data_IF_819856760882
#
_entry.id   IF_819856760882
#
_cell.length_a   1.000
_cell.length_b   1.000
_cell.length_c   1.000
_cell.angle_alpha   90.00
_cell.angle_beta   90.00
_cell.angle_gamma   90.00
#
_symmetry.space_group_name_H-M   'P 1'
#
loop_
_entity.id
_entity.type
_entity.pdbx_description
1 polymer ?
#
# COMPACT_ATOMS: atom_id res chain seq x y z
N UNK A 1 -7.73 24.89 -34.41
CA UNK A 1 -8.39 24.84 -34.23
C UNK A 1 -7.47 23.84 -33.07
N UNK A 2 -6.18 22.76 -33.00
CA UNK A 2 -6.22 22.16 -31.87
C UNK A 2 -5.55 22.30 -30.78
N UNK A 3 -4.91 23.84 -30.73
CA UNK A 3 -3.94 24.82 -30.33
C UNK A 3 -4.87 25.47 -29.40
N UNK A 4 -6.72 25.56 -29.69
CA UNK A 4 -7.62 26.46 -28.95
C UNK A 4 -7.94 25.25 -28.14
N UNK A 5 -8.43 24.08 -28.45
CA UNK A 5 -9.51 23.11 -27.54
C UNK A 5 -8.08 22.83 -26.44
N UNK A 6 -6.57 22.61 -27.05
CA UNK A 6 -5.77 22.56 -25.45
C UNK A 6 -5.50 23.79 -24.63
N UNK A 7 -5.83 24.80 -24.85
CA UNK A 7 -5.90 25.99 -24.05
C UNK A 7 -7.12 26.07 -23.36
N UNK A 8 -8.38 25.45 -24.02
CA UNK A 8 -9.36 25.47 -23.01
C UNK A 8 -9.83 24.77 -22.00
N UNK A 9 -9.10 23.53 -22.48
CA UNK A 9 -9.03 22.16 -21.64
C UNK A 9 -8.40 22.40 -20.20
N UNK A 10 -6.99 23.03 -20.22
CA UNK A 10 -6.25 23.29 -19.07
C UNK A 10 -6.90 24.38 -17.95
N UNK A 11 -7.54 25.23 -18.41
CA UNK A 11 -8.04 26.45 -17.41
C UNK A 11 -9.38 25.86 -16.80
N UNK A 12 -9.94 24.76 -17.41
CA UNK A 12 -11.12 24.58 -16.70
C UNK A 12 -11.25 23.20 -15.77
N UNK A 13 -10.06 22.07 -16.27
CA UNK A 13 -10.04 20.40 -15.82
C UNK A 13 -9.17 20.90 -14.28
N UNK A 14 -8.38 22.11 -14.08
CA UNK A 14 -7.68 22.55 -12.85
C UNK A 14 -8.71 22.75 -11.44
N UNK A 15 -9.41 23.07 -11.28
CA UNK A 15 -10.68 23.63 -10.57
C UNK A 15 -11.67 22.12 -10.64
N UNK A 16 -11.63 21.57 -11.52
CA UNK A 16 -12.69 20.12 -11.44
C UNK A 16 -11.89 18.95 -10.78
N UNK A 17 -10.22 18.80 -11.12
CA UNK A 17 -9.72 18.29 -10.44
C UNK A 17 -9.52 18.37 -8.85
N UNK A 18 -9.36 20.12 -8.71
CA UNK A 18 -9.29 20.37 -7.34
C UNK A 18 -10.11 20.17 -6.42
N UNK A 19 -11.48 20.22 -6.92
CA UNK A 19 -12.93 19.30 -6.20
C UNK A 19 -12.74 18.47 -6.44
N UNK A 20 -12.74 17.38 -7.10
CA UNK A 20 -12.15 16.10 -7.15
C UNK A 20 -11.38 15.44 -5.64
N UNK A 21 -10.46 16.65 -5.71
CA UNK A 21 -9.34 16.30 -4.63
C UNK A 21 -9.78 15.87 -3.47
N UNK A 22 -10.85 17.66 -3.40
CA UNK A 22 -11.57 18.07 -1.89
C UNK A 22 -12.88 16.86 -1.63
N UNK A 23 -13.38 16.18 -2.88
CA UNK A 23 -14.50 15.37 -2.50
C UNK A 23 -13.43 13.68 -2.07
N UNK A 24 -12.38 13.66 -2.18
CA UNK A 24 -11.75 12.46 -2.41
C UNK A 24 -11.36 12.46 -0.40
N UNK A 25 -11.30 13.91 0.10
CA UNK A 25 -10.90 14.16 1.46
C UNK A 25 -12.09 13.69 2.15
N UNK A 26 -11.91 12.20 2.88
CA UNK A 26 -12.86 12.36 4.01
C UNK A 26 -13.16 13.14 5.02
N UNK A 27 -14.96 13.26 4.49
CA UNK A 27 -15.61 13.98 5.31
C UNK A 27 -15.94 14.35 7.19
N UNK A 28 -15.49 13.00 7.20
CA UNK A 28 -15.33 12.12 8.10
C UNK A 28 -14.16 11.77 8.97
N UNK A 29 -13.52 12.52 9.85
CA UNK A 29 -12.63 12.16 11.29
C UNK A 29 -12.94 11.40 11.78
N UNK A 30 -12.43 9.60 11.85
CA UNK A 30 -12.85 9.28 12.54
C UNK A 30 -11.90 8.95 13.83
N UNK A 31 -12.21 9.39 15.09
CA UNK A 31 -11.56 9.26 15.99
C UNK A 31 -11.05 8.11 16.13
N UNK A 32 -9.90 7.20 15.97
CA UNK A 32 -9.70 6.08 16.19
C UNK A 32 -8.66 6.13 17.36
N UNK A 33 -9.27 5.36 17.95
CA UNK A 33 -7.94 4.75 19.21
C UNK A 33 -7.17 4.06 18.65
N UNK A 34 -5.85 3.97 18.90
CA UNK A 34 -4.85 3.22 18.48
C UNK A 34 -5.23 1.64 18.56
N UNK A 35 -5.33 0.85 17.66
CA UNK A 35 -5.70 -0.47 17.51
C UNK A 35 -5.47 -1.34 18.63
N UNK A 36 -6.17 -2.06 19.52
CA UNK A 36 -5.67 -2.85 20.65
C UNK A 36 -4.55 -3.89 19.67
N UNK A 37 -3.68 -4.43 20.78
CA UNK A 37 -2.18 -5.21 20.17
C UNK A 37 -2.93 -6.61 19.90
N UNK A 38 -2.30 -7.19 19.24
CA UNK A 38 -3.29 -8.35 18.32
C UNK A 38 -1.32 -9.62 18.15
N UNK A 39 -2.24 -10.94 17.78
CA UNK A 39 -1.15 -11.54 16.71
C UNK A 39 -2.18 -11.61 15.76
N UNK A 40 -1.76 -12.02 14.98
CA UNK A 40 -1.81 -11.69 13.06
C UNK A 40 -1.17 -12.81 12.78
N UNK A 41 -1.34 -13.55 11.92
CA UNK A 41 -1.45 -15.05 11.37
C UNK A 41 -1.82 -14.28 9.71
N UNK A 42 -0.59 -14.50 8.52
CA UNK A 42 -1.10 -13.90 7.54
C UNK A 42 -0.93 -15.46 6.66
N UNK A 43 -1.84 -15.55 6.08
CA UNK A 43 -1.44 -17.31 4.93
C UNK A 43 -1.77 -16.88 3.61
N UNK A 44 -0.59 -17.15 2.75
CA UNK A 44 -0.99 -16.95 1.18
C UNK A 44 -1.58 -17.86 1.01
N UNK A 45 -2.54 -17.85 0.07
CA UNK A 45 -3.28 -18.27 -0.81
C UNK A 45 -4.00 -19.49 -0.34
N UNK A 46 -4.91 -19.21 1.10
CA UNK A 46 -5.63 -19.97 1.79
C UNK A 46 -6.40 -21.19 1.63
N UNK A 47 -6.67 -22.38 1.73
CA UNK A 47 -7.77 -23.09 1.03
C UNK A 47 -9.14 -22.41 1.54
N UNK A 48 -10.01 -22.04 0.77
CA UNK A 48 -11.34 -21.43 1.06
C UNK A 48 -12.16 -22.03 2.35
N UNK A 49 -11.66 -23.23 2.93
CA UNK A 49 -12.00 -24.02 4.24
C UNK A 49 -11.22 -23.71 5.35
N UNK A 50 -10.01 -22.99 5.23
CA UNK A 50 -9.06 -23.27 5.97
C UNK A 50 -9.51 -21.99 7.08
N UNK A 51 -8.87 -22.74 8.41
CA UNK A 51 -9.28 -21.79 9.63
C UNK A 51 -7.97 -22.05 10.56
N UNK A 52 -7.67 -21.11 11.76
CA UNK A 52 -7.01 -21.31 12.42
C UNK A 52 -7.28 -20.53 13.36
N UNK A 53 -7.19 -22.02 15.25
CA UNK A 53 -7.53 -21.60 15.89
C UNK A 53 -6.68 -21.09 17.02
N UNK A 54 -6.60 -20.72 18.47
CA UNK A 54 -5.54 -21.16 19.31
C UNK A 54 -5.69 -22.08 20.57
N UNK A 55 -5.18 -22.71 20.63
CA UNK A 55 -5.60 -23.75 21.57
C UNK A 55 -5.10 -23.17 23.07
N UNK A 56 -6.23 -23.13 24.24
CA UNK A 56 -5.55 -22.21 25.08
C UNK A 56 -6.09 -22.98 26.80
N UNK A 57 -5.40 -22.60 27.71
CA UNK A 57 -5.74 -23.51 28.89
C UNK A 57 -7.49 -23.31 29.34
N UNK A 58 -8.11 -22.21 28.91
CA UNK A 58 -9.48 -21.90 28.20
C UNK A 58 -10.44 -22.76 27.74
N UNK A 59 -9.79 -23.43 26.83
CA UNK A 59 -10.13 -24.16 25.57
C UNK A 59 -9.47 -23.71 24.39
N UNK A 60 -10.38 -23.83 22.90
CA UNK A 60 -9.76 -23.25 21.60
C UNK A 60 -10.75 -22.23 21.31
N UNK A 61 -9.90 -21.09 21.00
CA UNK A 61 -10.48 -19.74 20.44
C UNK A 61 -9.79 -19.62 18.70
N UNK A 62 -11.16 -19.22 18.45
CA UNK A 62 -10.92 -19.32 16.42
C UNK A 62 -10.82 -17.67 16.50
N UNK A 63 -9.63 -17.56 15.19
CA UNK A 63 -9.31 -16.34 15.24
C UNK A 63 -10.30 -15.67 14.35
N UNK A 64 -10.26 -14.57 14.20
CA UNK A 64 -11.18 -13.66 13.14
C UNK A 64 -10.49 -13.27 11.86
N UNK A 65 -11.32 -14.23 10.74
CA UNK A 65 -11.04 -14.56 9.60
C UNK A 65 -11.15 -13.34 8.63
N UNK A 66 -9.95 -12.72 8.12
CA UNK A 66 -10.31 -11.70 7.15
C UNK A 66 -9.46 -12.24 5.50
N UNK A 67 -10.14 -11.56 4.44
CA UNK A 67 -9.54 -12.03 3.24
C UNK A 67 -9.11 -10.89 2.02
N UNK A 68 -8.31 -10.48 1.62
CA UNK A 68 -8.02 -9.49 0.89
C UNK A 68 -6.87 -9.94 -0.23
N UNK A 69 -7.51 -10.12 -1.27
CA UNK A 69 -7.26 -10.92 -2.43
C UNK A 69 -6.50 -12.07 -1.99
N UNK A 70 -5.06 -12.53 -2.27
CA UNK A 70 -4.41 -13.88 -1.78
C UNK A 70 -4.03 -14.19 -0.74
N UNK A 71 -4.31 -13.30 0.33
CA UNK A 71 -4.19 -13.11 1.71
C UNK A 71 -5.15 -13.14 2.49
N UNK A 72 -5.32 -14.12 3.81
CA UNK A 72 -6.00 -14.03 4.86
C UNK A 72 -5.40 -14.28 5.97
N UNK A 73 -6.15 -13.54 6.61
CA UNK A 73 -5.57 -12.92 7.75
C UNK A 73 -6.71 -13.47 8.97
N UNK A 74 -5.79 -14.25 9.91
CA UNK A 74 -5.99 -14.68 11.08
C UNK A 74 -5.96 -13.38 12.77
N UNK A 75 -6.34 -12.63 12.79
CA UNK A 75 -6.69 -11.52 14.04
C UNK A 75 -7.36 -12.39 15.52
N UNK A 76 -5.64 -12.10 16.23
CA UNK A 76 -6.38 -12.78 17.23
C UNK A 76 -5.90 -11.63 18.28
N UNK A 77 -6.98 -11.39 19.19
CA UNK A 77 -6.55 -9.53 20.27
C UNK A 77 -6.29 -10.10 21.40
N UNK A 78 -5.09 -9.52 21.72
CA UNK A 78 -4.76 -9.81 23.54
C UNK A 78 -5.71 -10.12 24.26
N UNK A 79 -6.75 -9.45 24.89
CA UNK A 79 -7.77 -9.36 24.96
C UNK A 79 -8.59 -11.04 25.55
N UNK A 80 -8.39 -11.41 24.28
CA UNK A 80 -8.40 -12.87 24.35
C UNK A 80 -8.09 -13.99 24.15
N UNK A 81 -6.72 -13.78 24.06
CA UNK A 81 -5.38 -14.87 24.32
C UNK A 81 -4.87 -14.69 25.07
N UNK A 82 -4.51 -13.28 26.15
CA UNK A 82 -3.67 -13.13 26.99
C UNK A 82 -2.44 -12.98 26.22
N UNK A 83 -1.25 -12.62 27.38
CA UNK A 83 0.31 -11.81 26.57
C UNK A 83 1.37 -13.32 27.47
N UNK A 84 0.61 -14.93 26.68
CA UNK A 84 1.87 -15.75 27.35
C UNK A 84 2.39 -16.16 26.20
N UNK A 85 3.62 -15.63 26.77
CA UNK A 85 4.64 -15.90 25.13
C UNK A 85 5.10 -17.15 24.59
N UNK A 86 4.15 -18.36 24.65
CA UNK A 86 3.70 -19.18 23.85
C UNK A 86 2.09 -19.69 23.12
N UNK A 87 2.17 -20.06 22.30
CA UNK A 87 0.97 -20.62 21.51
C UNK A 87 1.22 -21.79 20.85
N UNK A 88 -0.07 -22.20 20.68
CA UNK A 88 -0.29 -23.54 20.16
C UNK A 88 -1.27 -23.14 19.11
N UNK A 89 -0.77 -23.23 17.86
CA UNK A 89 -1.91 -22.59 16.86
C UNK A 89 -2.75 -24.06 16.14
N UNK A 90 -3.65 -24.74 15.90
CA UNK A 90 -4.83 -25.64 15.25
C UNK A 90 -4.91 -25.35 13.91
N UNK A 91 -4.36 -25.25 13.41
CA UNK A 91 -4.58 -25.43 11.65
C UNK A 91 -5.56 -26.24 11.10
N UNK A 92 -6.34 -25.80 10.32
CA UNK A 92 -7.12 -26.83 9.25
C UNK A 92 -7.46 -26.24 8.31
N UNK A 93 -7.30 -27.33 7.20
CA UNK A 93 -8.26 -26.72 5.88
C UNK A 93 -7.95 -28.40 4.73
N UNK A 94 -8.69 -28.32 3.51
CA UNK A 94 -8.42 -29.32 2.41
C UNK A 94 -8.26 -30.63 3.01
N UNK A 95 -9.47 -30.76 4.15
CA UNK A 95 -9.05 -31.74 5.01
C UNK A 95 -8.17 -31.96 5.85
N UNK A 96 -7.94 -31.17 5.75
CA UNK A 96 -5.80 -31.43 6.71
C UNK A 96 -6.18 -30.78 7.82
N UNK A 97 -5.49 -31.27 9.23
CA UNK A 97 -5.49 -30.92 10.73
C UNK A 97 -4.30 -30.91 10.95
N UNK A 98 -3.59 -30.02 11.38
CA UNK A 98 -2.11 -29.86 12.28
C UNK A 98 -2.00 -29.23 13.23
N UNK A 99 -0.96 -29.58 14.52
CA UNK A 99 -0.79 -28.42 15.59
C UNK A 99 0.42 -27.32 14.94
N UNK A 100 0.17 -26.51 15.29
CA UNK A 100 2.16 -25.63 15.05
C UNK A 100 2.22 -24.64 16.11
N UNK A 101 3.14 -25.15 17.02
CA UNK A 101 3.80 -24.21 17.76
C UNK A 101 4.73 -23.07 17.27
N UNK A 102 4.39 -22.09 18.55
CA UNK A 102 4.52 -20.76 18.20
C UNK A 102 5.52 -20.21 19.21
N UNK A 103 6.67 -20.04 19.30
CA UNK A 103 7.63 -19.38 20.31
C UNK A 103 7.25 -18.46 19.78
N UNK A 104 8.17 -17.33 21.58
CA UNK A 104 8.58 -16.08 21.47
C UNK A 104 9.40 -15.67 20.38
N UNK A 105 10.35 -16.46 20.36
CA UNK A 105 11.49 -16.12 18.91
C UNK A 105 10.61 -15.13 17.63
N UNK A 106 9.34 -16.25 17.29
CA UNK A 106 8.31 -14.92 16.15
C UNK A 106 7.86 -14.05 16.42
N UNK A 107 7.86 -13.72 18.04
CA UNK A 107 6.51 -13.07 18.67
C UNK A 107 7.38 -11.69 18.93
N UNK A 108 7.39 -10.63 17.84
CA UNK A 108 8.70 -9.56 17.96
C UNK A 108 7.40 -8.45 17.73
N UNK A 109 7.25 -7.28 18.28
CA UNK A 109 7.32 -5.89 18.05
C UNK A 109 5.55 -5.69 18.75
N UNK A 110 5.21 -4.54 18.44
CA UNK A 110 3.78 -4.21 19.11
C UNK A 110 2.39 -5.22 18.63
N UNK A 111 3.04 -5.35 17.10
CA UNK A 111 1.50 -6.31 16.55
C UNK A 111 3.16 -7.26 16.05
N UNK A 112 2.00 -8.69 16.80
CA UNK A 112 3.18 -10.11 16.80
C UNK A 112 2.55 -10.61 15.17
N UNK A 113 3.09 -10.35 14.33
CA UNK A 113 3.01 -10.68 13.58
C UNK A 113 3.77 -12.19 12.85
N UNK A 114 2.66 -13.06 12.05
CA UNK A 114 3.51 -14.51 11.68
C UNK A 114 2.98 -14.49 10.34
N UNK A 115 3.89 -15.51 9.62
CA UNK A 115 3.59 -15.55 8.03
C UNK A 115 3.41 -17.11 8.28
N UNK A 116 2.02 -17.72 8.10
CA UNK A 116 1.98 -19.10 8.08
C UNK A 116 1.99 -19.80 6.41
N UNK A 117 2.65 -20.72 6.61
CA UNK A 117 3.01 -21.28 5.07
C UNK A 117 1.87 -23.10 5.12
N UNK A 118 0.75 -23.04 4.97
CA UNK A 118 -0.07 -24.37 4.67
C UNK A 118 0.24 -25.70 4.51
N UNK A 119 0.75 -25.30 2.88
CA UNK A 119 1.82 -26.23 2.59
C UNK A 119 2.56 -27.07 3.14
N UNK A 120 3.67 -26.58 3.45
CA UNK A 120 5.08 -26.48 4.08
C UNK A 120 4.41 -26.49 5.84
N UNK A 121 3.34 -26.61 6.30
CA UNK A 121 3.53 -26.22 8.08
C UNK A 121 4.66 -25.63 8.22
N UNK A 122 4.72 -24.67 8.26
CA UNK A 122 5.86 -23.71 8.18
C UNK A 122 5.58 -22.34 8.94
N UNK A 123 6.41 -21.39 9.62
CA UNK A 123 5.75 -20.34 10.37
C UNK A 123 7.56 -19.70 10.26
N UNK A 124 6.78 -18.37 9.93
CA UNK A 124 7.86 -17.51 9.28
C UNK A 124 7.85 -15.61 10.40
N UNK A 125 8.70 -15.21 11.06
CA UNK A 125 8.43 -14.35 12.27
C UNK A 125 8.06 -12.80 10.93
N UNK A 126 7.07 -11.88 10.86
CA UNK A 126 6.78 -10.59 10.22
C UNK A 126 6.34 -11.29 8.84
N UNK A 127 6.62 -10.34 8.17
CA UNK A 127 5.77 -10.65 6.55
C UNK A 127 6.78 -10.66 6.06
N UNK A 128 6.63 -11.43 4.89
CA UNK A 128 7.51 -12.42 3.89
C UNK A 128 8.10 -10.26 2.76
N UNK A 129 9.56 -10.60 2.62
CA UNK A 129 10.19 -9.80 2.28
C UNK A 129 9.72 -9.87 0.50
N UNK A 130 9.36 -11.13 0.25
CA UNK A 130 8.37 -11.04 -1.00
C UNK A 130 7.39 -10.67 -1.26
N UNK A 131 6.47 -10.24 -0.44
CA UNK A 131 5.10 -9.93 -0.25
C UNK A 131 5.82 -8.60 -0.44
N UNK A 132 6.06 -7.61 0.70
CA UNK A 132 6.61 -6.42 0.54
C UNK A 132 7.46 -5.92 -1.05
N UNK A 133 8.17 -6.96 -1.61
CA UNK A 133 8.61 -6.14 -2.44
C UNK A 133 7.58 -6.31 -3.85
N UNK A 134 6.86 -7.42 -3.92
CA UNK A 134 5.61 -7.53 -5.03
C UNK A 134 4.70 -6.43 -4.70
N UNK A 135 4.15 -5.71 -3.62
CA UNK A 135 3.09 -4.37 -3.31
C UNK A 135 3.56 -3.72 -4.12
N UNK A 136 5.10 -3.06 -3.51
CA UNK A 136 5.85 -1.95 -4.00
C UNK A 136 5.87 -1.93 -5.64
N UNK A 137 6.44 -3.17 -5.90
CA UNK A 137 6.67 -3.08 -7.76
C UNK A 137 5.44 -3.13 -8.08
N UNK A 138 4.22 -3.52 -7.66
CA UNK A 138 2.75 -3.55 -8.00
C UNK A 138 2.30 -1.97 -8.10
N UNK A 139 2.32 -1.52 -7.08
CA UNK A 139 2.33 0.08 -6.84
C UNK A 139 3.23 0.83 -8.06
N UNK A 140 4.60 0.97 -7.74
CA UNK A 140 5.37 1.41 -8.75
C UNK A 140 4.66 0.94 -9.93
N UNK A 141 4.54 -0.11 -10.65
CA UNK A 141 4.03 -0.10 -12.21
C UNK A 141 2.67 0.08 -12.62
N UNK A 142 1.58 -0.10 -11.35
CA UNK A 142 0.56 1.12 -12.25
C UNK A 142 0.81 2.27 -11.68
N UNK A 143 1.19 2.84 -10.75
CA UNK A 143 1.90 4.33 -11.06
C UNK A 143 2.44 4.93 -12.27
N UNK A 144 3.23 4.18 -12.42
CA UNK A 144 4.05 4.56 -13.63
C UNK A 144 3.67 4.33 -15.32
N UNK A 145 2.30 3.69 -15.47
CA UNK A 145 1.57 3.29 -16.10
C UNK A 145 1.12 4.48 -16.44
N UNK A 146 -0.09 5.22 -15.37
CA UNK A 146 -1.09 6.02 -15.50
C UNK A 146 -0.07 6.83 -15.77
N UNK A 147 0.74 7.50 -14.82
CA UNK A 147 1.65 9.11 -15.26
C UNK A 147 2.25 9.14 -16.70
N UNK A 148 2.53 7.79 -17.34
CA UNK A 148 3.10 7.61 -18.71
C UNK A 148 1.81 7.85 -20.00
N UNK A 149 0.89 6.82 -18.96
CA UNK A 149 -0.11 7.26 -20.14
C UNK A 149 -0.90 9.05 -20.50
N UNK A 150 -0.97 9.92 -19.10
CA UNK A 150 -1.00 11.18 -18.93
C UNK A 150 0.27 11.91 -19.50
N UNK A 151 1.52 11.47 -19.72
CA UNK A 151 2.44 12.46 -20.25
C UNK A 151 2.14 12.14 -21.75
N UNK A 152 2.12 11.15 -22.23
CA UNK A 152 1.30 10.62 -23.75
C UNK A 152 0.65 11.23 -23.91
N UNK A 153 -0.69 11.46 -23.34
CA UNK A 153 -1.69 12.46 -23.46
C UNK A 153 -1.36 14.13 -23.67
N UNK A 154 -1.05 14.75 -22.68
CA UNK A 154 -0.15 15.65 -22.59
C UNK A 154 0.18 16.06 -23.88
N UNK A 155 0.78 14.96 -24.51
CA UNK A 155 1.68 15.38 -26.31
C UNK A 155 3.07 15.64 -25.77
N UNK A 156 3.92 15.34 -24.80
CA UNK A 156 5.02 14.76 -24.61
C UNK A 156 5.65 13.41 -25.51
N UNK A 157 6.42 13.91 -26.43
CA UNK A 157 6.79 13.09 -27.59
C UNK A 157 8.20 12.59 -27.62
N UNK A 158 9.30 13.72 -27.25
CA UNK A 158 10.56 13.40 -26.90
C UNK A 158 11.29 12.24 -26.04
N UNK A 159 12.10 11.69 -26.67
CA UNK A 159 13.11 10.30 -26.33
C UNK A 159 13.40 10.96 -24.30
N UNK A 160 14.33 12.06 -24.81
CA UNK A 160 14.67 12.57 -23.88
C UNK A 160 14.07 12.90 -22.67
N UNK A 161 12.50 13.51 -22.95
CA UNK A 161 11.79 14.01 -21.98
C UNK A 161 11.24 12.91 -21.19
N UNK A 162 11.04 11.72 -22.33
CA UNK A 162 10.40 10.40 -21.48
C UNK A 162 11.09 9.58 -20.51
N UNK A 163 12.82 9.44 -21.02
CA UNK A 163 13.63 9.02 -20.07
C UNK A 163 13.93 9.91 -18.83
N UNK A 164 14.24 11.38 -18.74
CA UNK A 164 13.86 11.83 -17.50
C UNK A 164 12.30 12.04 -16.57
N UNK A 165 11.20 11.86 -17.18
CA UNK A 165 10.29 11.38 -16.25
C UNK A 165 9.91 10.27 -16.11
N UNK A 166 10.41 9.17 -16.59
CA UNK A 166 10.44 8.06 -16.18
C UNK A 166 11.26 7.54 -15.10
N UNK A 167 12.89 8.10 -15.06
CA UNK A 167 13.61 8.39 -13.88
C UNK A 167 13.53 8.95 -13.02
N UNK A 168 12.72 9.85 -13.15
CA UNK A 168 12.23 10.59 -11.50
C UNK A 168 10.94 10.13 -10.59
N UNK A 169 10.24 9.41 -11.61
CA UNK A 169 9.15 8.70 -11.30
C UNK A 169 9.88 7.77 -10.12
N UNK A 170 10.53 7.14 -11.01
CA UNK A 170 11.12 5.68 -10.46
C UNK A 170 11.84 5.95 -9.14
N UNK A 171 12.98 6.82 -8.92
CA UNK A 171 13.48 7.71 -7.91
C UNK A 171 12.60 8.16 -7.21
N UNK A 172 11.56 9.10 -7.10
CA UNK A 172 10.53 9.48 -6.17
C UNK A 172 9.65 8.56 -5.64
N UNK A 173 9.18 7.50 -6.41
CA UNK A 173 8.38 6.33 -6.11
C UNK A 173 9.21 5.10 -5.13
N UNK A 174 10.15 5.41 -5.99
CA UNK A 174 11.23 4.45 -5.06
C UNK A 174 12.22 4.26 -3.76
N UNK A 175 12.10 5.94 -3.28
CA UNK A 175 12.51 7.09 -2.41
C UNK A 175 11.34 6.17 -0.94
N UNK A 176 10.03 6.93 -1.77
CA UNK A 176 8.71 6.53 -0.87
C UNK A 176 8.52 5.51 -0.36
N UNK A 177 8.98 4.24 -0.68
CA UNK A 177 8.29 2.65 -0.89
C UNK A 177 9.75 2.61 0.31
N UNK A 178 10.66 2.93 0.17
CA UNK A 178 11.77 2.74 0.89
C UNK A 178 11.57 3.33 2.43
N UNK A 179 10.73 4.69 2.64
CA UNK A 179 10.34 5.40 3.78
C UNK A 179 9.75 4.54 4.47
N UNK A 180 9.03 3.96 3.42
CA UNK A 180 7.48 3.45 4.46
C UNK A 180 7.87 1.78 4.72
N UNK A 181 8.91 1.13 4.35
CA UNK A 181 9.11 0.51 4.65
C UNK A 181 9.76 -0.11 6.08
N UNK A 182 10.69 0.93 6.25
CA UNK A 182 12.04 1.59 6.88
C UNK A 182 11.66 1.84 8.29
N UNK A 183 9.98 2.24 8.67
CA UNK A 183 9.37 2.03 9.66
C UNK A 183 9.53 3.38 10.37
N UNK A 184 9.26 4.43 9.90
CA UNK A 184 9.20 5.93 10.86
C UNK A 184 8.56 5.45 11.77
N UNK A 185 8.88 6.38 12.80
CA UNK A 185 7.54 6.18 14.18
C UNK A 185 6.53 6.43 14.14
N UNK A 186 6.14 6.72 13.08
CA UNK A 186 4.44 7.25 12.46
C UNK A 186 3.87 5.80 12.43
N UNK A 187 4.10 4.56 13.00
CA UNK A 187 3.29 3.35 12.18
C UNK A 187 1.79 3.07 11.99
N UNK A 188 1.34 3.97 13.50
CA UNK A 188 0.12 4.18 13.33
C UNK A 188 -0.39 5.01 12.58
N UNK A 189 0.35 5.67 11.82
CA UNK A 189 -0.55 6.89 11.03
C UNK A 189 0.27 6.27 9.55
N UNK A 190 0.18 5.39 9.08
CA UNK A 190 0.58 4.90 7.54
C UNK A 190 -0.21 6.03 6.61
N UNK A 191 -1.53 5.72 6.49
CA UNK A 191 -2.30 6.66 6.09
C UNK A 191 -1.84 8.16 5.90
N UNK A 192 -1.65 8.91 7.39
CA UNK A 192 -0.85 10.61 7.46
C UNK A 192 0.24 10.21 6.59
N UNK A 193 1.03 9.51 7.07
CA UNK A 193 2.51 9.41 6.72
C UNK A 193 2.26 9.06 5.27
N UNK A 194 2.27 8.17 4.23
CA UNK A 194 1.60 8.31 2.73
C UNK A 194 1.50 9.54 2.48
N UNK A 195 -0.05 10.46 2.73
CA UNK A 195 -0.01 11.44 2.05
C UNK A 195 0.67 12.81 2.22
N UNK A 196 1.59 12.56 3.40
CA UNK A 196 2.03 13.50 3.85
C UNK A 196 3.84 13.44 2.59
N UNK A 197 4.23 12.29 2.55
CA UNK A 197 5.41 12.29 1.43
C UNK A 197 4.96 11.97 0.22
N UNK A 198 3.89 11.64 0.09
CA UNK A 198 3.14 12.05 -1.73
C UNK A 198 3.53 13.48 -1.95
N UNK A 199 2.87 14.29 -1.24
CA UNK A 199 2.64 15.67 -0.85
C UNK A 199 4.35 16.24 -1.16
N UNK A 200 5.46 15.55 -0.47
CA UNK A 200 6.79 15.53 -0.87
C UNK A 200 7.07 14.80 -2.43
N UNK A 201 6.94 14.18 -2.88
CA UNK A 201 7.31 13.84 -4.23
C UNK A 201 6.61 14.62 -5.26
N UNK A 202 5.20 15.27 -5.58
CA UNK A 202 4.25 15.94 -5.38
C UNK A 202 5.55 17.62 -6.39
N UNK A 203 6.32 17.95 -4.83
CA UNK A 203 6.98 19.29 -5.02
C UNK A 203 8.07 18.39 -5.53
N UNK A 204 8.74 17.57 -5.75
CA UNK A 204 10.16 16.95 -6.15
C UNK A 204 10.06 16.79 -7.70
N UNK A 205 8.98 16.21 -8.02
CA UNK A 205 8.57 15.54 -9.49
C UNK A 205 8.43 16.90 -10.08
N UNK A 206 7.55 17.86 -9.68
CA UNK A 206 7.38 19.38 -10.31
C UNK A 206 8.57 20.35 -10.58
N UNK A 207 9.69 20.27 -9.25
CA UNK A 207 11.17 20.57 -9.67
C UNK A 207 11.16 19.82 -10.66
N UNK A 208 11.29 18.38 -10.77
CA UNK A 208 12.22 17.80 -11.69
C UNK A 208 11.72 18.09 -13.26
N UNK A 209 10.66 18.08 -13.06
CA UNK A 209 9.92 18.17 -14.75
C UNK A 209 10.43 19.34 -15.34
N UNK A 210 10.23 20.98 -14.24
CA UNK A 210 10.79 22.19 -14.16
C UNK A 210 12.40 22.63 -14.60
N UNK A 211 13.21 21.67 -14.40
CA UNK A 211 14.53 21.78 -14.80
C UNK A 211 15.17 20.75 -15.92
N UNK A 212 14.26 19.79 -15.99
CA UNK A 212 15.21 18.89 -16.89
C UNK A 212 14.30 18.52 -18.17
N UNK A 213 12.87 18.63 -18.04
CA UNK A 213 12.20 18.85 -19.17
C UNK A 213 11.83 19.94 -19.97
N UNK A 214 12.77 20.09 -20.95
CA UNK A 214 12.70 21.56 -21.73
C UNK A 214 11.55 21.34 -22.61
N UNK A 215 10.96 20.35 -22.83
CA UNK A 215 10.03 19.93 -24.04
C UNK A 215 8.61 20.65 -23.17
N UNK A 216 7.81 21.59 -24.69
CA UNK A 216 6.60 22.72 -23.96
C UNK A 216 6.99 24.16 -22.64
N UNK A 217 5.34 24.76 -22.99
CA UNK A 217 5.63 25.39 -21.59
C UNK A 217 5.66 25.18 -20.45
N UNK A 218 6.24 26.12 -19.87
CA UNK A 218 6.54 25.76 -18.02
C UNK A 218 4.83 25.56 -17.51
N UNK A 219 3.69 26.50 -17.96
CA UNK A 219 2.43 26.07 -17.42
C UNK A 219 2.35 24.39 -17.79
N UNK A 220 1.94 24.13 -18.84
CA UNK A 220 1.95 22.29 -18.86
C UNK A 220 2.26 21.78 -18.46
N UNK A 221 3.71 21.78 -18.12
CA UNK A 221 5.08 20.95 -17.49
C UNK A 221 4.08 20.83 -16.40
N UNK A 222 3.88 21.83 -15.40
CA UNK A 222 3.43 21.82 -14.19
C UNK A 222 2.03 20.88 -14.48
N UNK A 223 1.25 21.23 -14.63
CA UNK A 223 -0.63 20.63 -15.19
C UNK A 223 -0.12 19.08 -14.87
N UNK A 224 0.96 19.02 -16.16
CA UNK A 224 1.02 17.54 -16.54
C UNK A 224 1.51 16.76 -14.68
N UNK A 225 2.41 17.13 -14.36
CA UNK A 225 2.84 16.87 -13.22
C UNK A 225 1.92 16.55 -11.90
N UNK A 226 1.31 17.64 -11.70
CA UNK A 226 -0.32 17.80 -10.74
C UNK A 226 -1.32 16.87 -11.41
N UNK A 227 -1.47 16.33 -12.30
CA UNK A 227 -2.68 15.97 -13.15
C UNK A 227 -2.43 13.98 -12.80
N UNK A 228 -1.16 14.29 -13.20
CA UNK A 228 -0.36 12.48 -13.41
C UNK A 228 -0.53 11.66 -11.98
N UNK A 229 0.64 12.92 -10.79
CA UNK A 229 0.44 12.62 -9.83
C UNK A 229 -0.76 12.64 -9.02
N UNK A 230 -1.20 13.12 -9.17
CA UNK A 230 -3.10 13.35 -8.46
C UNK A 230 -3.99 12.13 -9.06
N UNK A 231 -3.73 11.62 -10.62
CA UNK A 231 -4.66 10.56 -10.88
C UNK A 231 -3.78 9.20 -10.51
N UNK A 232 -2.10 9.22 -10.53
CA UNK A 232 -1.46 8.03 -9.61
C UNK A 232 -2.02 8.08 -8.51
N UNK A 233 -2.01 8.88 -7.40
CA UNK A 233 -2.50 8.75 -6.14
C UNK A 233 -3.97 8.53 -5.69
N UNK A 234 -5.15 8.44 -6.50
CA UNK A 234 -6.23 8.84 -6.49
C UNK A 234 -5.80 7.02 -7.09
N UNK A 235 -5.97 6.25 -7.93
CA UNK A 235 -5.93 4.74 -8.05
C UNK A 235 -4.55 3.87 -7.22
N UNK A 236 -3.94 5.09 -7.10
CA UNK A 236 -3.01 4.15 -5.66
C UNK A 236 -3.81 3.58 -4.37
N UNK A 237 -4.75 4.97 -4.07
CA UNK A 237 -5.24 4.78 -3.18
C UNK A 237 -6.17 3.94 -3.23
N UNK A 238 -6.88 3.58 -4.06
CA UNK A 238 -7.92 2.59 -4.74
C UNK A 238 -7.39 1.25 -4.25
N UNK A 239 -6.07 1.14 -5.16
CA UNK A 239 -4.96 -0.19 -4.73
C UNK A 239 -4.95 -0.73 -3.29
N UNK A 240 -4.87 0.17 -2.50
CA UNK A 240 -4.26 -0.23 -1.51
C UNK A 240 -5.43 -0.71 -0.86
N UNK A 241 -7.04 -0.43 -1.14
CA UNK A 241 -8.15 -0.93 -0.43
C UNK A 241 -8.78 -2.62 -0.86
N UNK A 242 -7.91 -3.15 -2.31
CA UNK A 242 -7.86 -4.39 -2.80
C UNK A 242 -6.59 -4.98 -2.71
N UNK A 243 -5.79 -4.89 -2.58
CA UNK A 243 -4.27 -4.70 -2.29
C UNK A 243 -4.17 -5.52 -0.79
N UNK A 244 -3.56 -6.63 -0.32
CA UNK A 244 -3.11 -6.61 0.81
C UNK A 244 -2.01 -5.52 0.91
N UNK A 245 -2.48 -5.05 2.12
CA UNK A 245 -1.24 -4.38 2.47
C UNK A 245 -0.54 -4.56 3.84
#
# INVERSE_FOLDING_TARGET
MLKTVLNWCGKRIVPLMLLAVICLMPAVGYANSAQPPALVIIMQNAPDDATVSLVTEKGVVAGSKSRTAWETYYVFYDQNIGTKGEYTLKVSGSGSEYEQKVTSEYLRGYDRVITLDFAAQTIAAGKLLSRSILLVGMRVVFTLAIESLAFFLFGFRQKRSWLVFLAMNILTQGMLNISLNDGLPLANYLMLSLILMECGVFLAETAGALLFIKEHSRLRRVTFVWVANLLSLVVGGLLITVLPV
#
